data_IF_546445053778
#
_entry.id   IF_546445053778
#
_cell.length_a   1.000
_cell.length_b   1.000
_cell.length_c   1.000
_cell.angle_alpha   90.00
_cell.angle_beta   90.00
_cell.angle_gamma   90.00
#
_symmetry.space_group_name_H-M   'P 1'
#
loop_
_entity.id
_entity.type
_entity.pdbx_description
1 polymer ?
#
# COMPACT_ATOMS: atom_id res chain seq x y z
N UNK A 1 13.70 16.83 -31.52
CA UNK A 1 12.54 16.06 -31.12
C UNK A 1 13.02 15.63 -29.34
N UNK A 2 12.15 16.71 -28.72
CA UNK A 2 12.59 16.85 -27.25
C UNK A 2 11.09 15.68 -26.68
N UNK A 3 11.63 14.28 -26.26
CA UNK A 3 11.21 12.84 -26.07
C UNK A 3 10.55 14.31 -24.72
N UNK A 4 8.83 13.60 -24.37
CA UNK A 4 8.37 14.13 -23.13
C UNK A 4 8.83 13.28 -22.43
N UNK A 5 8.77 14.34 -21.28
CA UNK A 5 8.97 13.61 -19.78
C UNK A 5 8.24 12.81 -19.82
N UNK A 6 8.86 11.27 -19.23
CA UNK A 6 7.64 10.18 -18.85
C UNK A 6 6.77 10.07 -17.95
N UNK A 7 5.36 9.59 -18.30
CA UNK A 7 4.29 9.47 -17.57
C UNK A 7 4.45 8.52 -16.43
N UNK A 8 4.87 9.27 -15.11
CA UNK A 8 5.28 8.02 -14.43
C UNK A 8 3.61 7.82 -13.48
N UNK A 9 3.70 6.35 -13.52
CA UNK A 9 2.39 5.62 -12.51
C UNK A 9 3.08 5.12 -11.34
N UNK A 10 2.94 5.28 -9.80
CA UNK A 10 3.36 4.93 -8.65
C UNK A 10 2.31 3.64 -8.49
N UNK A 11 2.89 2.26 -8.92
CA UNK A 11 2.42 1.20 -8.38
C UNK A 11 2.34 0.46 -6.86
N UNK A 12 1.88 0.48 -5.79
CA UNK A 12 2.04 0.36 -4.55
C UNK A 12 2.12 -1.13 -4.22
N UNK A 13 3.57 -1.39 -4.20
CA UNK A 13 3.68 -2.06 -3.19
C UNK A 13 3.23 -2.42 -1.71
N UNK A 14 2.79 -3.44 -1.42
CA UNK A 14 1.56 -3.98 -0.69
C UNK A 14 2.22 -5.27 -0.05
N UNK A 15 1.09 -5.56 1.00
CA UNK A 15 0.93 -6.74 1.80
C UNK A 15 0.28 -8.11 1.51
N UNK A 16 0.60 -9.75 1.88
CA UNK A 16 -0.60 -10.69 1.27
C UNK A 16 -0.33 -10.97 0.27
N UNK A 17 -1.72 -11.43 -0.29
CA UNK A 17 -2.33 -11.78 -1.76
C UNK A 17 -1.47 -10.97 -2.64
N UNK A 18 -2.36 -10.16 -2.57
CA UNK A 18 -1.69 -8.97 -3.70
C UNK A 18 -0.88 -8.44 -3.72
N UNK A 19 0.47 -8.46 -2.48
CA UNK A 19 1.68 -8.31 -2.87
C UNK A 19 2.27 -9.46 -4.05
N UNK A 20 1.94 -10.72 -3.77
CA UNK A 20 2.25 -11.77 -4.37
C UNK A 20 1.98 -11.74 -5.94
N UNK A 21 0.78 -11.39 -6.23
CA UNK A 21 -0.18 -10.90 -7.31
C UNK A 21 0.69 -10.21 -7.99
N UNK A 22 1.00 -9.08 -7.12
CA UNK A 22 1.94 -8.14 -8.00
C UNK A 22 3.29 -8.51 -8.36
N UNK A 23 3.81 -9.19 -7.63
CA UNK A 23 5.08 -10.46 -8.49
C UNK A 23 5.04 -10.79 -9.71
N UNK A 24 3.86 -11.44 -10.19
CA UNK A 24 3.31 -11.85 -11.44
C UNK A 24 2.72 -10.20 -12.28
N UNK A 25 1.89 -9.54 -11.72
CA UNK A 25 1.53 -8.95 -12.89
C UNK A 25 2.27 -7.89 -13.54
N UNK A 26 2.91 -6.62 -12.43
CA UNK A 26 3.37 -5.80 -13.04
C UNK A 26 4.77 -5.97 -13.57
N UNK A 27 5.31 -6.99 -13.96
CA UNK A 27 6.16 -7.11 -14.63
C UNK A 27 6.04 -7.33 -16.23
N UNK A 28 4.60 -7.79 -16.09
CA UNK A 28 4.09 -7.85 -17.49
C UNK A 28 3.49 -6.65 -17.67
N UNK A 29 3.09 -5.93 -16.78
CA UNK A 29 2.15 -4.42 -17.08
C UNK A 29 3.17 -3.45 -18.20
N UNK A 30 4.83 -3.66 -16.84
CA UNK A 30 6.11 -3.00 -17.26
C UNK A 30 6.49 -3.43 -18.55
N UNK A 31 6.57 -4.46 -19.03
CA UNK A 31 6.74 -4.88 -20.55
C UNK A 31 5.36 -4.53 -21.78
N UNK A 32 4.60 -4.11 -21.27
CA UNK A 32 3.45 -4.01 -22.53
C UNK A 32 3.42 -2.47 -22.21
N UNK A 33 3.95 -1.79 -21.63
CA UNK A 33 4.14 -0.21 -21.37
C UNK A 33 5.68 0.61 -22.11
N UNK A 34 6.23 -0.62 -22.35
CA UNK A 34 8.30 -0.61 -22.77
C UNK A 34 8.01 0.42 -24.01
N UNK A 35 8.21 1.67 -23.95
CA UNK A 35 8.29 2.44 -25.60
C UNK A 35 7.40 3.38 -25.51
N UNK A 36 5.89 3.36 -24.95
CA UNK A 36 4.78 4.00 -25.03
C UNK A 36 5.10 5.36 -24.11
N UNK A 37 6.54 5.85 -23.32
CA UNK A 37 6.58 6.96 -22.80
C UNK A 37 5.68 6.94 -21.05
N UNK A 38 5.30 5.57 -20.77
CA UNK A 38 4.61 5.55 -19.47
C UNK A 38 5.85 4.82 -18.19
N UNK A 39 5.90 5.40 -17.41
CA UNK A 39 6.91 4.19 -16.41
C UNK A 39 6.14 4.00 -15.19
N UNK A 40 6.35 2.72 -14.38
CA UNK A 40 5.54 1.78 -13.50
C UNK A 40 6.89 1.92 -12.83
N UNK A 41 6.65 2.65 -11.47
CA UNK A 41 7.40 2.48 -10.79
C UNK A 41 6.96 2.10 -9.07
N UNK A 42 7.28 1.38 -8.19
CA UNK A 42 7.18 0.82 -6.87
C UNK A 42 7.37 1.73 -5.50
N UNK A 43 6.56 2.08 -4.95
CA UNK A 43 7.06 2.67 -3.42
C UNK A 43 6.15 1.51 -2.56
N UNK A 44 6.90 1.41 -1.49
CA UNK A 44 6.55 0.46 -0.57
C UNK A 44 5.36 1.03 0.75
N UNK A 45 4.79 0.77 0.30
CA UNK A 45 3.39 1.23 1.62
C UNK A 45 3.12 -0.15 2.39
N UNK A 46 3.78 -1.14 2.33
CA UNK A 46 3.65 -2.49 3.42
C UNK A 46 3.59 -2.29 4.89
N UNK A 47 3.22 -2.98 5.66
CA UNK A 47 3.24 -3.09 7.03
C UNK A 47 4.58 -2.69 7.38
N UNK A 48 5.55 -3.56 6.93
CA UNK A 48 7.29 -3.60 6.97
C UNK A 48 7.31 -2.46 6.51
N UNK A 49 7.26 -1.99 5.36
CA UNK A 49 8.12 -1.12 4.99
C UNK A 49 7.68 0.62 5.91
N UNK A 50 6.26 0.69 5.85
CA UNK A 50 5.87 1.54 7.27
C UNK A 50 6.83 1.51 8.53
N UNK A 51 6.66 0.45 9.15
CA UNK A 51 7.40 0.19 10.12
C UNK A 51 9.25 0.73 10.16
N UNK A 52 9.66 0.05 8.60
CA UNK A 52 10.98 0.67 8.55
C UNK A 52 11.52 1.95 8.89
N UNK A 53 10.64 2.53 7.96
CA UNK A 53 10.41 4.11 7.44
C UNK A 53 10.19 4.94 9.07
N UNK A 54 9.49 4.45 9.90
CA UNK A 54 9.84 4.75 10.75
C UNK A 54 10.96 4.80 11.92
N UNK A 55 11.44 3.99 11.98
CA UNK A 55 12.49 3.71 12.76
C UNK A 55 14.40 3.94 12.24
N UNK A 56 14.20 5.19 10.93
CA UNK A 56 15.41 5.18 10.37
C UNK A 56 16.44 5.15 11.19
N UNK A 57 16.69 5.67 12.25
CA UNK A 57 17.35 6.02 13.68
C UNK A 57 18.16 4.85 14.20
N UNK A 58 17.46 3.74 14.08
CA UNK A 58 17.52 2.59 14.62
C UNK A 58 18.30 1.39 13.80
N UNK A 59 18.19 2.02 12.41
CA UNK A 59 18.74 0.90 11.05
C UNK A 59 20.26 1.52 10.14
N UNK A 60 20.72 0.48 10.10
CA UNK A 60 22.03 0.53 9.18
C UNK A 60 21.59 1.89 7.91
N UNK A 61 22.35 2.17 7.09
CA UNK A 61 22.00 2.61 5.92
C UNK A 61 21.35 1.75 4.98
N UNK A 62 21.72 0.53 5.01
CA UNK A 62 21.47 -0.47 3.60
C UNK A 62 20.07 -0.86 4.65
N UNK A 63 19.81 -0.56 5.23
CA UNK A 63 18.42 -1.13 5.82
C UNK A 63 17.33 0.16 5.46
N UNK A 64 17.42 1.14 5.76
CA UNK A 64 17.01 2.41 5.63
C UNK A 64 15.64 2.30 4.49
N UNK A 65 14.92 2.74 4.31
CA UNK A 65 13.87 2.85 3.02
C UNK A 65 13.54 4.46 3.21
N UNK A 66 12.72 4.78 2.27
CA UNK A 66 12.25 6.30 2.21
C UNK A 66 10.44 6.05 2.73
N UNK A 67 10.09 6.92 3.39
CA UNK A 67 9.15 7.12 4.00
C UNK A 67 8.12 7.60 2.93
N UNK A 68 7.43 6.49 1.65
CA UNK A 68 7.40 5.98 0.69
C UNK A 68 5.73 6.97 0.87
N UNK A 69 5.14 6.55 2.25
CA UNK A 69 3.74 7.13 2.31
C UNK A 69 3.77 8.50 1.93
N UNK A 70 4.34 9.20 3.35
CA UNK A 70 4.83 10.56 3.47
C UNK A 70 4.84 10.92 2.13
N UNK A 71 5.61 10.57 1.29
CA UNK A 71 5.91 10.89 -0.55
C UNK A 71 4.43 10.77 -1.01
N UNK A 72 3.57 9.64 -0.90
CA UNK A 72 2.38 9.43 -1.63
C UNK A 72 1.54 10.59 -1.31
N UNK A 73 1.46 10.98 0.16
CA UNK A 73 0.79 12.00 0.51
C UNK A 73 1.03 13.16 -0.34
N UNK A 74 2.14 13.53 -0.46
CA UNK A 74 3.19 14.99 -0.87
C UNK A 74 2.54 14.89 -2.64
N UNK A 75 2.82 13.60 -3.15
CA UNK A 75 2.75 13.37 -4.68
C UNK A 75 0.96 13.57 -4.56
N UNK A 76 0.07 13.22 -3.88
CA UNK A 76 -1.43 13.04 -4.10
C UNK A 76 -1.96 15.16 -4.17
N UNK A 77 -0.59 16.14 -4.01
CA UNK A 77 -0.90 17.47 -4.35
C UNK A 77 -0.89 17.78 -5.63
N UNK A 78 0.16 16.66 -6.09
CA UNK A 78 0.53 16.95 -7.55
C UNK A 78 -0.80 16.54 -8.39
N UNK A 79 -0.79 17.75 -9.78
CA UNK A 79 -1.40 17.60 -10.37
C UNK A 79 -1.76 16.30 -11.85
N UNK A 80 0.04 16.13 -11.73
CA UNK A 80 0.58 14.85 -12.53
C UNK A 80 0.42 13.55 -11.82
N UNK A 81 -0.12 13.43 -10.85
CA UNK A 81 -0.11 11.79 -9.82
C UNK A 81 -1.24 11.21 -10.19
N UNK A 82 -0.19 9.61 -10.71
CA UNK A 82 -0.81 8.91 -10.87
C UNK A 82 -0.69 7.72 -10.34
N UNK A 83 -1.58 6.99 -9.32
CA UNK A 83 -1.06 6.33 -8.18
C UNK A 83 -2.22 4.83 -8.46
N UNK A 84 -1.84 3.75 -8.45
CA UNK A 84 -2.53 2.89 -8.58
C UNK A 84 -2.01 2.01 -7.11
N UNK A 85 -3.09 2.45 -6.27
CA UNK A 85 -3.22 1.86 -5.06
C UNK A 85 -4.17 0.10 -4.89
N UNK A 86 -3.39 -0.54 -4.28
CA UNK A 86 -3.93 -2.11 -4.00
C UNK A 86 -4.40 -2.10 -2.63
N UNK A 87 -5.12 -3.37 -2.24
CA UNK A 87 -4.78 -3.28 -0.99
C UNK A 87 -4.36 -3.67 0.29
N UNK A 88 -4.24 -3.24 1.23
CA UNK A 88 -3.36 -3.32 2.05
C UNK A 88 -3.45 -3.77 3.34
N UNK A 89 -2.61 -4.16 4.27
CA UNK A 89 -2.99 -4.16 5.72
C UNK A 89 -3.59 -3.17 6.55
N UNK A 90 -4.57 -2.60 7.02
CA UNK A 90 -4.66 -2.10 8.22
C UNK A 90 -4.33 -2.72 9.72
N UNK A 91 -3.38 -2.51 9.69
CA UNK A 91 -2.72 -3.25 11.32
C UNK A 91 -3.47 -3.42 12.56
N UNK A 92 -3.85 -4.14 13.05
CA UNK A 92 -4.19 -4.45 14.20
C UNK A 92 -3.04 -4.44 14.72
N UNK A 93 -2.90 -4.84 16.55
CA UNK A 93 -1.79 -4.97 17.73
C UNK A 93 -1.21 -6.40 17.10
N UNK A 94 -1.89 -7.33 16.99
CA UNK A 94 -1.18 -8.69 16.78
C UNK A 94 -0.35 -8.64 15.77
N UNK A 95 -1.04 -8.11 14.76
CA UNK A 95 -0.08 -8.61 13.24
C UNK A 95 1.11 -7.41 13.24
N UNK A 96 1.05 -5.92 13.75
CA UNK A 96 2.02 -4.99 14.67
C UNK A 96 3.47 -5.67 14.99
N UNK A 97 2.95 -6.69 16.17
CA UNK A 97 3.85 -7.10 16.73
C UNK A 97 4.66 -8.57 15.91
N UNK A 98 3.73 -9.14 15.01
CA UNK A 98 4.04 -10.23 14.35
C UNK A 98 5.41 -9.75 13.64
N UNK A 99 4.90 -8.46 12.59
CA UNK A 99 5.91 -8.01 11.82
C UNK A 99 6.91 -7.65 12.30
N UNK A 100 6.99 -6.99 13.90
CA UNK A 100 7.76 -6.83 14.48
C UNK A 100 9.02 -7.81 14.90
N UNK A 101 8.50 -8.61 15.20
CA UNK A 101 9.38 -10.24 15.51
C UNK A 101 10.11 -11.07 14.25
N UNK A 102 8.95 -10.85 13.21
CA UNK A 102 9.74 -10.90 12.06
C UNK A 102 10.71 -10.13 11.15
N UNK A 103 10.61 -8.42 11.41
CA UNK A 103 11.71 -7.68 10.79
C UNK A 103 12.93 -8.02 11.81
N UNK A 104 12.92 -8.30 12.95
CA UNK A 104 13.98 -8.31 14.29
C UNK A 104 14.33 -9.73 14.07
N UNK A 105 13.87 -11.09 13.72
CA UNK A 105 14.46 -12.02 13.14
C UNK A 105 15.39 -12.07 12.16
N UNK A 106 15.34 -11.05 10.81
CA UNK A 106 15.71 -10.65 9.69
C UNK A 106 17.03 -9.29 10.23
N UNK A 107 17.05 -9.07 11.98
CA UNK A 107 18.31 -8.52 11.95
C UNK A 107 18.17 -6.78 11.79
N UNK A 108 16.96 -6.43 11.91
CA UNK A 108 16.02 -5.15 12.13
C UNK A 108 16.59 -4.40 13.75
N UNK A 109 17.14 -3.80 14.05
CA UNK A 109 17.04 -2.90 15.22
C UNK A 109 16.07 -2.62 15.47
N UNK A 110 14.61 -3.01 15.27
CA UNK A 110 13.37 -2.49 15.64
C UNK A 110 12.79 -2.74 17.44
N UNK A 111 12.44 -1.40 17.88
CA UNK A 111 11.90 -2.29 19.27
C UNK A 111 10.87 -2.27 19.51
N UNK A 112 10.17 -2.76 20.66
CA UNK A 112 9.21 -3.98 20.34
C UNK A 112 8.27 -2.77 20.71
N UNK A 113 6.83 -2.94 20.48
CA UNK A 113 5.31 -2.01 20.51
C UNK A 113 4.81 -2.08 22.26
N UNK A 114 5.61 -1.11 22.88
CA UNK A 114 5.21 -1.31 24.38
C UNK A 114 3.76 -1.16 24.55
N UNK A 115 3.16 -2.19 25.16
CA UNK A 115 1.47 -1.86 25.57
C UNK A 115 1.11 -0.95 26.53
N UNK A 116 2.29 -0.64 27.26
CA UNK A 116 1.92 -0.15 28.52
C UNK A 116 3.14 1.12 28.93
N UNK A 117 3.85 1.82 27.99
CA UNK A 117 4.43 2.76 28.43
C UNK A 117 4.61 3.86 29.41
N UNK A 118 5.82 3.37 30.17
CA UNK A 118 6.43 4.02 31.60
C UNK A 118 7.23 5.05 31.64
N UNK A 119 8.21 5.10 30.65
CA UNK A 119 9.20 5.93 29.92
C UNK A 119 8.78 6.91 28.83
N UNK A 120 9.29 8.09 28.95
CA UNK A 120 9.45 8.52 27.95
C UNK A 120 10.09 8.34 26.41
N UNK A 121 10.74 7.55 26.56
CA UNK A 121 11.05 6.86 25.15
C UNK A 121 10.10 5.65 24.50
N UNK A 122 9.51 4.64 25.95
CA UNK A 122 8.42 4.27 25.07
C UNK A 122 7.16 5.13 24.60
N UNK A 123 6.79 6.08 25.69
CA UNK A 123 5.81 7.35 25.18
C UNK A 123 6.12 7.01 23.52
N UNK A 124 7.67 7.82 23.10
CA UNK A 124 7.76 8.23 21.70
C UNK A 124 7.72 6.97 20.84
N UNK A 125 8.25 5.88 21.10
CA UNK A 125 7.99 4.27 20.21
C UNK A 125 6.87 4.38 20.08
N UNK A 126 6.12 4.09 20.90
CA UNK A 126 4.63 4.11 20.84
C UNK A 126 4.02 4.90 19.84
N UNK A 127 4.29 6.32 20.03
CA UNK A 127 3.44 7.21 19.09
C UNK A 127 3.87 7.08 17.75
N UNK A 128 5.55 6.67 17.25
CA UNK A 128 5.72 6.04 16.14
C UNK A 128 4.68 5.13 15.78
N UNK A 129 4.50 3.73 16.40
CA UNK A 129 3.98 2.63 16.26
C UNK A 129 2.57 3.00 15.68
N UNK A 130 1.69 3.70 16.68
CA UNK A 130 0.61 4.83 16.49
C UNK A 130 0.55 5.08 14.72
N UNK A 131 1.26 5.71 14.28
CA UNK A 131 1.43 5.65 12.83
C UNK A 131 1.27 5.00 12.29
N UNK A 132 1.74 3.51 12.25
CA UNK A 132 1.49 2.86 11.47
C UNK A 132 0.25 1.82 11.48
N UNK A 133 -0.21 1.82 12.77
CA UNK A 133 -1.26 0.40 13.15
C UNK A 133 -2.08 1.06 12.66
N UNK A 134 -3.57 0.48 12.32
CA UNK A 134 -5.35 0.43 11.86
C UNK A 134 -5.07 1.18 10.44
N UNK A 135 -6.09 2.38 9.74
CA UNK A 135 -5.86 2.75 8.48
C UNK A 135 -4.91 3.93 8.49
N UNK A 136 -3.99 3.84 8.18
CA UNK A 136 -2.82 4.77 8.35
C UNK A 136 -2.57 5.39 6.79
N UNK A 137 -2.97 4.34 5.76
CA UNK A 137 -2.71 4.52 4.54
C UNK A 137 -3.76 5.37 3.64
N UNK A 138 -5.49 5.32 4.11
CA UNK A 138 -5.98 5.88 3.43
C UNK A 138 -6.37 6.82 3.75
N UNK A 139 -6.18 7.83 5.01
CA UNK A 139 -6.65 8.82 4.84
C UNK A 139 -5.23 10.17 4.90
N UNK A 140 -4.03 9.32 3.99
CA UNK A 140 -3.27 10.01 3.48
C UNK A 140 -3.20 10.05 2.01
N UNK A 141 -3.72 8.85 1.30
CA UNK A 141 -3.94 8.78 -0.20
C UNK A 141 -5.53 9.39 -0.86
N UNK A 142 -6.57 9.39 -0.22
CA UNK A 142 -7.77 9.95 -0.40
C UNK A 142 -7.68 11.12 -0.16
N UNK A 143 -7.58 12.42 -0.87
CA UNK A 143 -7.31 13.82 -1.22
C UNK A 143 -7.99 14.26 -2.02
N UNK A 144 -9.45 12.99 -2.03
CA UNK A 144 -10.43 13.65 -3.61
C UNK A 144 -11.72 12.69 -2.98
N UNK A 145 -13.02 12.95 -3.62
CA UNK A 145 -13.67 12.47 -3.42
C UNK A 145 -14.28 10.90 -4.10
N UNK A 146 -14.68 10.02 -4.14
CA UNK A 146 -14.94 8.64 -4.02
C UNK A 146 -16.15 8.16 -5.65
N UNK A 147 -15.34 7.96 -6.95
CA UNK A 147 -15.97 7.10 -7.18
C UNK A 147 -16.40 5.99 -7.66
N UNK A 148 -17.25 5.20 -7.11
CA UNK A 148 -17.38 3.49 -6.82
C UNK A 148 -18.32 2.62 -7.77
N UNK A 149 -18.01 2.16 -8.58
CA UNK A 149 -19.18 1.03 -9.58
C UNK A 149 -18.62 0.53 -9.89
N UNK A 150 -19.16 -0.84 -10.16
CA UNK A 150 -18.99 -1.87 -11.27
C UNK A 150 -18.77 -1.92 -12.54
N UNK A 151 -17.57 -2.43 -13.20
CA UNK A 151 -17.17 -2.28 -13.87
C UNK A 151 -18.17 -2.79 -15.20
N UNK A 152 -18.53 -2.04 -16.44
CA UNK A 152 -19.26 -2.78 -17.31
C UNK A 152 -18.95 -4.51 -17.65
N UNK A 153 -18.19 -4.87 -17.96
CA UNK A 153 -17.67 -6.12 -18.41
C UNK A 153 -17.95 -7.19 -17.27
N UNK A 154 -17.67 -6.20 -16.16
CA UNK A 154 -17.94 -7.25 -15.05
C UNK A 154 -19.70 -7.63 -15.16
N UNK A 155 -20.40 -6.70 -14.96
CA UNK A 155 -21.95 -6.79 -14.86
C UNK A 155 -22.59 -7.80 -16.42
N UNK A 156 -21.83 -7.59 -17.34
CA UNK A 156 -22.10 -8.08 -18.77
C UNK A 156 -22.02 -9.84 -18.11
N UNK A 157 -20.36 -9.76 -17.56
CA UNK A 157 -20.28 -11.69 -17.99
C UNK A 157 -21.11 -11.73 -16.36
N UNK A 158 -21.42 -11.22 -15.52
CA UNK A 158 -22.64 -11.77 -14.20
C UNK A 158 -24.21 -12.11 -15.25
N UNK A 159 -24.39 -11.18 -15.75
CA UNK A 159 -25.95 -11.23 -16.46
C UNK A 159 -25.73 -11.99 -17.71
N UNK A 160 -24.70 -12.66 -18.08
CA UNK A 160 -24.82 -13.92 -19.20
C UNK A 160 -24.84 -15.14 -18.68
N UNK A 161 -23.74 -15.22 -16.97
CA UNK A 161 -23.60 -15.84 -16.72
C UNK A 161 -24.74 -17.06 -15.47
N UNK A 162 -25.35 -15.68 -15.51
CA UNK A 162 -26.39 -16.16 -13.84
C UNK A 162 -27.69 -16.06 -14.48
N UNK A 163 -28.65 -17.29 -15.26
CA UNK A 163 -30.04 -17.21 -15.63
C UNK A 163 -30.68 -16.56 -14.70
N UNK A 164 -31.91 -15.15 -14.92
CA UNK A 164 -32.57 -14.58 -13.35
C UNK A 164 -33.05 -15.62 -12.58
N UNK A 165 -32.99 -15.74 -11.28
CA UNK A 165 -33.72 -16.20 -10.60
C UNK A 165 -34.96 -16.29 -10.70
N UNK A 166 -35.89 -17.26 -11.24
CA UNK A 166 -37.20 -17.50 -11.17
C UNK A 166 -37.82 -17.16 -10.11
N UNK A 167 -37.89 -16.20 -9.54
CA UNK A 167 -38.75 -15.99 -8.47
C UNK A 167 -39.76 -14.64 -8.66
N UNK A 168 -40.38 -15.35 -10.10
CA UNK A 168 -41.92 -14.91 -10.76
C UNK A 168 -42.28 -16.09 -10.97
N UNK A 169 -42.63 -16.87 -9.74
CA UNK A 169 -43.46 -18.31 -9.97
C UNK A 169 -43.92 -18.51 -8.68
N UNK A 170 -45.03 -17.54 -8.14
CA UNK A 170 -45.74 -17.51 -6.99
C UNK A 170 -46.37 -16.72 -6.35
N UNK A 171 -47.41 -15.48 -6.66
CA UNK A 171 -47.98 -14.99 -5.87
C UNK A 171 -48.76 -14.39 -6.43
#
# INVERSE_FOLDING_TARGET
MKMPEAAQIIYTKIDEAPALATHSLLPILQAYTKGSGIELDTWDISLTGRIVANFPDRLTEEQRIPDYLTMLGELTEDPGANIIKLPNISASIPQLKGAIAELQSKGYNIPDFPDTPSTDEEREIRARFNRVVGSAVNPVLRQGNSDRRSANSVKRAWEEQSPPNDAELAG
#
